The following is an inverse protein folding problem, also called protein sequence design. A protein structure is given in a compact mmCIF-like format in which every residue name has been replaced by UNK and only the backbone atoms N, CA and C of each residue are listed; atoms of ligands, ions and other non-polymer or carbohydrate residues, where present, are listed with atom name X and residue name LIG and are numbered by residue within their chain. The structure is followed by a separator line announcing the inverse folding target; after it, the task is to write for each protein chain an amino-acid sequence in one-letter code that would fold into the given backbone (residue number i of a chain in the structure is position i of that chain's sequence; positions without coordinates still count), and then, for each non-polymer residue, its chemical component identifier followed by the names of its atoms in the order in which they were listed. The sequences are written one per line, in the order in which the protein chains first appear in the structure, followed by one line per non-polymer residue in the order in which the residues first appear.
data_IF_989736859062
#
_entry.id   IF_989736859062
#
_cell.length_a   1.000
_cell.length_b   1.000
_cell.length_c   1.000
_cell.angle_alpha   90.00
_cell.angle_beta   90.00
_cell.angle_gamma   90.00
#
_symmetry.space_group_name_H-M   'P 1'
#
loop_
_entity.id
_entity.type
_entity.pdbx_description
1 polymer ?
#
# COMPACT_ATOMS: atom_id res chain seq x y z
N UNK A 1 -74.39 -10.03 12.36
CA UNK A 1 -72.84 -10.43 11.66
C UNK A 1 -72.65 -9.51 10.97
N UNK A 2 -71.64 -8.72 11.22
CA UNK A 2 -70.81 -7.70 10.69
C UNK A 2 -69.57 -7.86 10.76
N UNK A 3 -68.72 -8.42 9.48
CA UNK A 3 -67.49 -8.37 9.36
C UNK A 3 -66.87 -6.77 9.08
N UNK A 4 -66.14 -6.40 9.61
CA UNK A 4 -65.26 -5.04 9.38
C UNK A 4 -63.68 -5.07 9.56
N UNK A 5 -62.76 -5.40 8.46
CA UNK A 5 -61.17 -5.73 7.74
C UNK A 5 -60.52 -5.08 9.01
N UNK A 6 -59.73 -6.18 9.84
CA UNK A 6 -58.49 -5.13 10.52
C UNK A 6 -57.36 -5.10 9.32
N UNK A 7 -56.87 -3.47 9.41
CA UNK A 7 -55.62 -3.37 8.02
C UNK A 7 -54.42 -3.64 8.95
N UNK A 8 -53.89 -4.20 8.86
CA UNK A 8 -52.71 -4.76 9.19
C UNK A 8 -51.68 -3.98 8.17
N UNK A 9 -51.10 -3.15 9.19
CA UNK A 9 -50.32 -1.97 8.69
C UNK A 9 -48.41 -2.62 9.32
N UNK A 10 -48.09 -3.16 7.92
CA UNK A 10 -46.50 -3.62 7.95
C UNK A 10 -45.33 -2.70 8.11
N UNK A 11 -44.85 -1.88 9.14
CA UNK A 11 -44.07 -1.07 9.01
C UNK A 11 -42.83 -1.97 8.98
N UNK A 12 -42.71 -1.76 7.46
CA UNK A 12 -40.99 -2.19 7.66
C UNK A 12 -39.98 -1.43 8.32
N UNK A 13 -39.79 -1.70 9.49
CA UNK A 13 -38.69 -0.92 10.40
C UNK A 13 -37.28 -1.24 9.27
N UNK A 14 -37.12 -0.39 8.34
CA UNK A 14 -35.46 -0.72 8.00
C UNK A 14 -34.88 -0.24 8.37
N UNK A 15 -34.02 -1.50 9.60
CA UNK A 15 -33.02 -1.40 10.37
C UNK A 15 -31.80 -0.53 9.72
N UNK A 16 -31.68 0.65 10.48
CA UNK A 16 -30.50 1.30 9.90
C UNK A 16 -29.45 0.32 10.45
N UNK A 17 -28.75 -0.33 9.42
CA UNK A 17 -27.23 -0.83 9.60
C UNK A 17 -26.70 0.47 9.59
N UNK A 18 -26.67 1.08 11.16
CA UNK A 18 -25.13 2.09 11.61
C UNK A 18 -23.82 1.52 10.79
N UNK A 19 -23.96 1.43 9.58
CA UNK A 19 -22.49 1.84 8.62
C UNK A 19 -21.96 2.71 9.28
N UNK A 20 -20.89 2.21 10.48
CA UNK A 20 -19.88 2.80 11.09
C UNK A 20 -18.93 3.59 9.28
N UNK A 21 -19.02 4.05 9.08
CA UNK A 21 -18.47 5.14 8.22
C UNK A 21 -17.18 5.32 8.60
N UNK A 22 -15.97 4.34 8.89
CA UNK A 22 -14.45 4.60 9.06
C UNK A 22 -14.37 5.67 8.51
N UNK A 23 -14.15 6.92 8.70
CA UNK A 23 -13.56 7.81 7.93
C UNK A 23 -12.01 7.70 8.25
N UNK A 24 -11.41 6.34 7.46
CA UNK A 24 -10.18 6.13 6.59
C UNK A 24 -9.77 7.49 6.01
N UNK A 25 -9.08 7.87 7.14
CA UNK A 25 -8.14 9.39 7.06
C UNK A 25 -7.09 8.72 5.39
N UNK A 26 -7.49 9.75 4.75
CA UNK A 26 -6.70 9.33 3.43
C UNK A 26 -5.26 9.84 3.51
N UNK A 27 -4.44 9.01 4.29
CA UNK A 27 -2.56 9.06 4.04
C UNK A 27 -2.66 9.80 2.06
N UNK A 28 -2.06 10.59 2.51
CA UNK A 28 -1.56 10.64 1.20
C UNK A 28 -0.99 10.06 0.62
N UNK A 29 -0.38 9.49 -0.60
CA UNK A 29 0.90 8.46 -0.63
C UNK A 29 1.56 10.11 -1.16
N UNK A 30 2.88 9.94 -0.56
CA UNK A 30 4.02 11.11 -0.74
C UNK A 30 4.68 10.52 -1.47
N UNK A 31 4.99 11.37 -2.96
CA UNK A 31 5.73 10.92 -4.06
C UNK A 31 6.83 12.45 -3.59
N UNK A 32 8.26 12.28 -3.49
CA UNK A 32 9.20 13.63 -3.44
C UNK A 32 9.14 13.20 -4.87
N UNK A 33 9.43 14.51 -5.42
CA UNK A 33 9.71 14.50 -6.87
C UNK A 33 11.21 14.90 -7.08
N UNK A 34 12.28 13.83 -7.58
CA UNK A 34 13.32 14.69 -7.44
C UNK A 34 14.76 13.19 -8.56
N UNK A 35 14.15 11.83 -8.11
CA UNK A 35 14.92 11.24 -9.31
C UNK A 35 14.16 10.09 -9.94
N UNK A 36 14.21 10.29 -11.60
CA UNK A 36 13.68 9.35 -11.86
C UNK A 36 14.28 7.76 -11.53
N UNK A 37 13.72 6.64 -11.82
CA UNK A 37 14.57 5.38 -11.49
C UNK A 37 15.18 5.22 -13.11
N UNK A 38 16.34 5.03 -12.18
CA UNK A 38 17.38 4.43 -13.14
C UNK A 38 17.67 3.69 -13.67
N UNK A 39 16.83 2.81 -13.63
CA UNK A 39 16.94 1.07 -14.06
C UNK A 39 15.28 0.67 -14.80
N UNK A 40 15.29 -0.49 -15.15
CA UNK A 40 13.78 -1.00 -15.61
C UNK A 40 13.67 -1.56 -13.90
N UNK A 41 13.79 -2.02 -13.15
CA UNK A 41 13.51 -2.43 -12.15
C UNK A 41 13.07 -1.56 -11.32
N UNK A 42 13.60 -0.50 -11.37
CA UNK A 42 13.02 0.67 -10.48
C UNK A 42 12.38 1.32 -11.25
N UNK A 43 11.84 1.33 -12.11
CA UNK A 43 10.66 2.02 -12.64
C UNK A 43 9.52 1.25 -12.70
N UNK A 44 9.78 -0.54 -12.85
CA UNK A 44 8.66 -1.31 -12.56
C UNK A 44 8.08 -1.57 -11.07
N UNK A 45 8.93 -0.91 -10.12
CA UNK A 45 8.69 -0.95 -8.69
C UNK A 45 8.05 0.44 -8.32
N UNK A 46 7.99 0.66 -8.87
CA UNK A 46 7.52 2.72 -8.82
C UNK A 46 6.26 2.57 -9.81
N UNK A 47 6.28 2.04 -10.91
CA UNK A 47 4.52 1.85 -11.35
C UNK A 47 3.96 0.78 -10.67
N UNK A 48 4.32 -0.19 -10.00
CA UNK A 48 3.36 -1.11 -9.28
C UNK A 48 3.11 -0.47 -7.83
N UNK A 49 4.00 0.06 -6.82
CA UNK A 49 3.32 0.67 -5.61
C UNK A 49 2.43 2.26 -5.90
N UNK A 50 2.77 2.86 -7.46
CA UNK A 50 1.70 4.11 -7.20
C UNK A 50 0.48 3.86 -7.84
N UNK A 51 0.49 2.68 -8.63
CA UNK A 51 -0.69 1.76 -8.99
C UNK A 51 -1.63 0.56 -7.87
N UNK A 52 -0.97 0.24 -6.71
CA UNK A 52 -1.28 -0.52 -5.34
C UNK A 52 -2.73 0.00 -5.33
N UNK A 53 -3.57 -0.64 -5.34
CA UNK A 53 -5.10 -0.73 -4.98
C UNK A 53 -5.42 -0.35 -3.17
N UNK A 54 -5.74 0.70 -3.54
CA UNK A 54 -5.93 1.35 -1.59
C UNK A 54 -6.70 0.22 -1.32
N UNK A 55 -6.01 -0.57 0.09
CA UNK A 55 -6.77 -1.13 1.13
C UNK A 55 -6.62 -2.62 0.18
N UNK A 56 -5.42 -3.09 -0.50
CA UNK A 56 -5.09 -4.02 -1.44
C UNK A 56 -4.37 -5.11 -0.07
N UNK A 57 -4.90 -6.56 0.17
CA UNK A 57 -4.30 -7.22 1.42
C UNK A 57 -2.64 -7.49 1.48
N UNK A 58 -2.50 -7.71 2.73
CA UNK A 58 -0.20 -7.98 2.47
C UNK A 58 -0.24 -9.23 1.25
N UNK A 59 -1.40 -10.15 1.20
CA UNK A 59 -1.04 -11.17 0.15
C UNK A 59 -1.40 -10.93 -1.62
N UNK A 60 -2.05 -9.66 -1.82
CA UNK A 60 -2.14 -9.25 -3.13
C UNK A 60 -0.98 -8.48 -3.65
N UNK A 61 -0.30 -7.62 -2.34
CA UNK A 61 0.61 -6.80 -2.17
C UNK A 61 1.88 -7.96 -2.51
N UNK A 62 2.46 -8.64 -2.22
CA UNK A 62 3.26 -9.83 -2.02
C UNK A 62 3.30 -10.17 -3.57
N UNK A 63 1.78 -10.57 -3.88
CA UNK A 63 1.14 -11.10 -5.61
C UNK A 63 2.26 -10.30 -6.95
N UNK A 64 1.94 -8.92 -5.90
CA UNK A 64 2.36 -7.84 -6.96
C UNK A 64 3.60 -6.99 -7.18
N UNK A 65 4.10 -7.13 -5.96
CA UNK A 65 5.54 -6.79 -5.53
C UNK A 65 6.97 -8.06 -5.26
N UNK A 66 6.57 -9.28 -4.77
CA UNK A 66 7.01 -10.43 -4.98
C UNK A 66 7.20 -10.24 -2.98
N UNK A 67 8.54 -10.60 -2.79
CA UNK A 67 9.08 -10.60 -1.12
C UNK A 67 9.48 -9.18 -0.69
N UNK A 68 9.08 -9.10 0.08
CA UNK A 68 10.36 -7.23 1.02
C UNK A 68 11.32 -8.04 1.01
N UNK A 69 12.51 -6.78 1.29
CA UNK A 69 14.05 -6.82 2.03
C UNK A 69 13.82 -7.24 2.91
N UNK A 70 12.87 -6.37 4.05
CA UNK A 70 12.18 -6.36 5.44
C UNK A 70 10.82 -6.69 5.54
N UNK A 71 10.48 -7.76 5.28
CA UNK A 71 9.16 -8.19 6.44
C UNK A 71 8.80 -7.70 7.82
N UNK A 72 7.88 -7.11 7.83
CA UNK A 72 7.11 -7.25 9.10
C UNK A 72 5.45 -7.09 9.27
N UNK A 73 4.93 -7.37 10.86
CA UNK A 73 3.60 -7.83 10.60
C UNK A 73 2.55 -6.47 10.52
N UNK A 74 3.94 -4.73 10.24
CA UNK A 74 2.82 -3.39 9.95
C UNK A 74 3.52 -3.00 8.41
N UNK A 75 4.60 -3.30 8.75
CA UNK A 75 5.34 -2.44 7.29
C UNK A 75 6.07 -3.36 6.43
N UNK A 76 6.06 -3.41 5.17
CA UNK A 76 7.36 -3.87 4.46
C UNK A 76 8.26 -3.10 3.66
N UNK A 77 9.53 -3.47 3.63
CA UNK A 77 10.27 -2.33 2.97
C UNK A 77 11.14 -3.15 2.05
N UNK A 78 11.22 -2.19 0.30
CA UNK A 78 11.88 -2.50 -0.54
C UNK A 78 12.68 -1.68 -0.64
N UNK A 79 14.00 -2.03 -1.28
CA UNK A 79 15.31 -1.23 -1.45
C UNK A 79 15.64 -2.05 -2.89
N UNK A 80 15.42 -1.08 -3.90
CA UNK A 80 16.38 -1.66 -5.42
C UNK A 80 17.37 -0.73 -5.61
N UNK A 81 18.65 -1.22 -5.76
CA UNK A 81 19.92 -0.22 -5.86
C UNK A 81 19.89 -0.24 -7.43
N UNK A 82 20.31 0.64 -8.28
CA UNK A 82 21.16 0.52 -9.48
C UNK A 82 22.34 -0.85 -9.64
N UNK A 83 23.12 -0.89 -9.44
CA UNK A 83 24.88 -1.57 -8.70
C UNK A 83 24.73 -1.88 -7.55
N UNK A 84 24.96 -3.34 -6.77
CA UNK A 84 24.85 -3.50 -5.61
C UNK A 84 26.66 -4.06 -5.09
N UNK A 85 27.26 -3.67 -6.38
CA UNK A 85 28.59 -3.56 -6.40
C UNK A 85 28.99 -2.35 -6.36
N UNK A 86 29.12 -1.66 -7.11
CA UNK A 86 28.92 -0.13 -7.28
C UNK A 86 28.62 1.15 -5.89
N UNK A 87 27.22 0.64 -5.89
CA UNK A 87 26.04 1.71 -5.32
C UNK A 87 25.38 2.08 -6.81
N UNK A 88 24.95 3.59 -6.43
CA UNK A 88 24.68 4.17 -8.07
C UNK A 88 23.19 4.58 -7.18
N UNK A 89 22.25 4.98 -8.21
CA UNK A 89 21.05 5.12 -7.75
C UNK A 89 20.32 4.19 -7.21
N UNK A 90 19.17 4.37 -6.10
CA UNK A 90 18.18 3.49 -5.47
C UNK A 90 16.81 4.40 -5.27
N UNK A 91 16.26 3.05 -5.20
CA UNK A 91 14.55 3.43 -4.97
C UNK A 91 14.58 2.90 -3.60
N UNK A 92 13.29 3.29 -2.14
CA UNK A 92 13.25 2.72 -1.64
C UNK A 92 11.52 2.63 -1.68
N UNK A 93 10.63 1.36 -1.40
CA UNK A 93 9.41 2.11 -0.88
C UNK A 93 9.23 1.26 -0.10
N UNK A 94 8.43 2.02 1.37
CA UNK A 94 7.72 1.59 2.53
C UNK A 94 6.64 1.32 2.20
N UNK A 95 5.63 0.08 2.49
CA UNK A 95 3.90 -0.18 2.05
C UNK A 95 4.09 -0.61 3.63
N UNK A 96 2.69 0.17 4.28
CA UNK A 96 2.24 0.57 5.64
C UNK A 96 1.15 -0.62 5.85
N UNK A 97 0.72 -1.39 6.25
CA UNK A 97 -0.29 -1.94 6.67
C UNK A 97 -1.43 -1.92 8.05
N UNK A 98 -2.28 -1.20 7.68
CA UNK A 98 -3.31 -1.50 8.61
C UNK A 98 -4.26 -2.07 9.16
N UNK A 99 -4.52 -3.06 9.63
CA UNK A 99 -5.60 -4.55 9.71
C UNK A 99 -5.24 -5.57 8.53
N UNK A 100 -3.87 -5.48 8.34
CA UNK A 100 -3.25 -6.04 6.84
C UNK A 100 -3.75 -5.80 5.69
N UNK A 101 -4.28 -4.66 5.62
CA UNK A 101 -4.37 -3.92 4.42
C UNK A 101 -3.77 -2.79 4.22
N UNK A 102 -3.18 -2.40 3.04
CA UNK A 102 -2.53 -1.73 2.58
C UNK A 102 -3.55 0.24 3.26
N UNK A 103 -2.30 0.80 3.97
CA UNK A 103 -2.74 1.90 4.25
C UNK A 103 -2.06 3.03 3.80
N UNK A 104 -0.78 2.99 3.80
CA UNK A 104 0.18 4.42 3.23
C UNK A 104 1.49 3.53 2.86
N UNK A 105 2.07 4.13 1.40
CA UNK A 105 2.83 4.23 0.88
C UNK A 105 3.96 5.62 1.17
N UNK A 106 5.45 5.14 1.41
CA UNK A 106 6.29 6.17 1.79
C UNK A 106 7.48 5.43 0.33
N UNK A 107 7.89 6.35 -0.32
CA UNK A 107 8.37 6.40 -1.47
C UNK A 107 9.66 6.92 -1.45
N UNK A 108 11.34 6.53 -1.44
CA UNK A 108 12.59 7.24 -1.33
C UNK A 108 13.45 7.50 -2.35
N UNK A 109 14.11 7.82 -3.15
CA UNK A 109 15.05 7.99 -3.75
C UNK A 109 16.80 8.25 -2.68
N UNK A 110 17.81 7.96 -3.93
CA UNK A 110 18.91 8.57 -3.15
C UNK A 110 19.58 7.96 -4.11
N UNK A 111 21.51 8.52 -3.98
CA UNK A 111 22.51 7.77 -4.88
C UNK A 111 23.16 7.58 -3.23
N UNK A 112 23.62 6.08 -3.66
CA UNK A 112 25.17 6.01 -2.50
C UNK A 112 26.12 5.64 -3.64
N UNK A 113 27.00 5.25 -2.58
CA UNK A 113 28.67 5.41 -3.55
C UNK A 113 29.03 4.32 -2.68
N UNK A 114 29.64 2.97 -3.01
CA UNK A 114 30.03 1.86 -2.76
C UNK A 114 31.45 1.83 -2.43
N UNK A 115 32.28 3.24 -1.55
CA UNK A 115 33.34 2.97 -2.10
C UNK A 115 33.67 1.61 -1.92
N UNK A 116 34.89 0.49 -2.54
CA UNK A 116 34.85 -0.45 -2.23
C UNK A 116 35.90 -0.49 -0.78
N UNK A 117 35.68 -0.88 0.08
CA UNK A 117 36.39 -1.45 1.38
C UNK A 117 37.52 -2.00 0.31
N UNK A 118 39.16 -2.18 0.56
CA UNK A 118 39.78 -2.95 0.37
C UNK A 118 39.16 -4.47 0.79
N UNK A 119 39.04 -5.06 -0.48
CA UNK A 119 38.65 -6.32 -0.18
C UNK A 119 39.92 -6.93 0.41
N UNK A 120 40.40 -6.54 1.86
CA UNK A 120 40.84 -7.65 2.43
C UNK A 120 41.13 -8.72 3.49
#
# INVERSE_FOLDING_TARGET
MRRALIAIFVAVTIGACARRQSTFARHPIIIHPGIVAATEEQDALLNVVTNLPIHATQDQVRELLGDPTEPSDSSWFYHLQEDSHEGGYYVTATIHFENRMLDEIDIGFGHETITPRELE
#
